data_IF_294687220160
#
_entry.id   IF_294687220160
#
_cell.length_a   1.000
_cell.length_b   1.000
_cell.length_c   1.000
_cell.angle_alpha   90.00
_cell.angle_beta   90.00
_cell.angle_gamma   90.00
#
_symmetry.space_group_name_H-M   'P 1'
#
loop_
_entity.id
_entity.type
_entity.pdbx_description
1 polymer ?
#
# COMPACT_ATOMS: atom_id res chain seq x y z
N UNK A 1 -2.10 4.65 17.43
CA UNK A 1 -2.09 3.47 18.61
C UNK A 1 -0.82 2.95 17.71
N UNK A 2 -0.17 1.73 18.79
CA UNK A 2 1.30 1.20 18.69
C UNK A 2 1.15 -0.28 17.78
N UNK A 3 1.86 -0.64 16.61
CA UNK A 3 1.16 -1.58 15.82
C UNK A 3 1.39 -3.38 17.01
N UNK A 4 0.45 -3.67 16.94
CA UNK A 4 0.36 -5.17 17.24
C UNK A 4 1.44 -6.05 17.11
N UNK A 5 2.24 -6.02 16.08
CA UNK A 5 3.64 -6.37 15.50
C UNK A 5 4.48 -5.29 15.82
N UNK A 6 5.67 -6.09 15.92
CA UNK A 6 6.75 -5.00 16.38
C UNK A 6 7.80 -5.05 15.23
N UNK A 7 8.21 -4.54 14.59
CA UNK A 7 9.55 -4.43 13.42
C UNK A 7 10.78 -3.69 13.95
N UNK A 8 11.66 -4.37 13.10
CA UNK A 8 13.07 -4.38 14.06
C UNK A 8 13.66 -3.02 12.84
N UNK A 9 12.57 -2.40 11.91
CA UNK A 9 13.48 -1.62 11.28
C UNK A 9 12.01 -0.42 11.44
N UNK A 10 12.39 0.99 10.91
CA UNK A 10 11.00 1.94 10.35
C UNK A 10 10.21 1.74 9.84
N UNK A 11 9.64 0.63 9.28
CA UNK A 11 8.45 0.23 8.35
C UNK A 11 7.29 0.36 8.86
N UNK A 12 5.95 0.73 8.08
CA UNK A 12 4.68 0.75 8.34
C UNK A 12 4.34 -1.06 7.13
N UNK A 13 3.59 -1.84 7.69
CA UNK A 13 2.63 -2.81 6.93
C UNK A 13 1.05 -2.33 7.16
N UNK A 14 1.20 -2.08 6.45
CA UNK A 14 -0.95 -1.76 6.20
C UNK A 14 -1.59 -2.62 5.40
N UNK A 15 -2.74 -3.85 6.26
CA UNK A 15 -3.72 -4.61 5.18
C UNK A 15 -4.90 -3.69 5.70
N UNK A 16 -5.39 -3.52 4.15
CA UNK A 16 -6.96 -3.49 3.77
C UNK A 16 -8.21 -3.98 3.17
N UNK A 17 -9.18 -4.49 3.72
CA UNK A 17 -9.97 -4.69 2.69
C UNK A 17 -11.15 -3.74 2.12
N UNK A 18 -11.13 -3.60 0.80
CA UNK A 18 -12.21 -2.67 0.33
C UNK A 18 -13.38 -3.43 -0.27
N UNK A 19 -14.35 -2.63 0.31
CA UNK A 19 -16.08 -2.82 -0.27
C UNK A 19 -16.68 -2.31 -0.99
N UNK A 20 -15.97 -1.72 -1.98
CA UNK A 20 -16.52 -0.71 -3.21
C UNK A 20 -16.08 0.36 -2.68
N UNK A 21 -14.97 0.93 -1.71
CA UNK A 21 -14.81 2.18 -1.06
C UNK A 21 -13.55 2.47 -1.83
N UNK A 22 -13.03 3.55 -1.25
CA UNK A 22 -11.43 4.45 -1.78
C UNK A 22 -11.10 4.76 -0.18
N UNK A 23 -9.79 4.57 0.21
CA UNK A 23 -8.71 5.19 0.77
C UNK A 23 -7.70 5.38 -0.02
N UNK A 24 -6.91 6.25 1.03
CA UNK A 24 -5.79 7.38 0.73
C UNK A 24 -4.91 6.69 1.80
N UNK A 25 -3.44 6.23 1.44
CA UNK A 25 -2.35 6.54 1.96
C UNK A 25 -1.40 7.72 1.39
N UNK A 26 -0.71 8.41 2.73
CA UNK A 26 0.66 9.22 2.19
C UNK A 26 1.65 8.96 2.60
N UNK A 27 2.86 9.03 1.59
CA UNK A 27 4.20 8.60 2.10
C UNK A 27 4.86 10.14 2.75
N UNK A 28 5.88 9.73 4.04
CA UNK A 28 6.90 10.86 3.95
C UNK A 28 7.79 11.20 3.04
N UNK A 29 8.38 12.04 2.56
CA UNK A 29 9.37 12.31 1.80
C UNK A 29 10.36 11.03 1.79
N UNK A 30 10.65 10.61 0.71
CA UNK A 30 12.05 9.58 0.29
C UNK A 30 11.47 8.42 0.73
N UNK A 31 10.34 7.62 1.34
CA UNK A 31 9.67 6.51 1.56
C UNK A 31 9.67 5.78 0.47
N UNK A 32 10.10 4.32 0.33
CA UNK A 32 9.35 3.25 -0.99
C UNK A 32 8.10 2.77 -0.51
N UNK A 33 7.56 2.31 -1.27
CA UNK A 33 6.34 1.64 -1.24
C UNK A 33 6.52 0.21 -2.25
N UNK A 34 5.54 -0.94 -1.46
CA UNK A 34 5.37 -2.29 -2.24
C UNK A 34 4.27 -2.61 -2.25
N UNK A 35 3.12 -2.52 -2.85
CA UNK A 35 1.63 -2.83 -2.74
C UNK A 35 1.14 -4.20 -3.38
N UNK A 36 0.76 -4.71 -2.73
CA UNK A 36 0.65 -5.79 -3.62
C UNK A 36 -1.28 -6.40 -2.95
N UNK A 37 -1.73 -6.93 -4.22
CA UNK A 37 -3.27 -7.10 -4.31
C UNK A 37 -3.26 -8.70 -4.31
N UNK A 38 -3.83 -9.06 -2.59
CA UNK A 38 -3.83 -10.01 -2.33
C UNK A 38 -5.39 -10.61 -3.20
N UNK A 39 -6.38 -10.11 -3.26
CA UNK A 39 -7.67 -10.60 -3.61
C UNK A 39 -8.34 -9.74 -4.38
N UNK A 40 -8.80 -9.93 -5.28
CA UNK A 40 -10.28 -9.05 -5.97
C UNK A 40 -9.34 -8.32 -7.33
N UNK A 41 -9.89 -6.79 -7.59
CA UNK A 41 -9.61 -5.69 -8.53
C UNK A 41 -9.70 -4.31 -8.23
N UNK A 42 -7.73 -3.98 -7.93
CA UNK A 42 -8.15 -2.54 -7.28
C UNK A 42 -7.44 -1.45 -8.13
N UNK A 43 -8.23 -0.61 -8.38
CA UNK A 43 -7.12 0.55 -8.83
C UNK A 43 -6.25 1.62 -8.25
N UNK A 44 -5.10 1.89 -8.54
CA UNK A 44 -4.28 2.34 -7.81
C UNK A 44 -3.83 3.80 -8.69
N UNK A 45 -4.22 4.40 -8.22
CA UNK A 45 -3.99 5.84 -8.79
C UNK A 45 -4.19 6.36 -10.57
N UNK A 46 -5.69 5.13 -10.56
CA UNK A 46 -5.84 4.83 -12.06
C UNK A 46 -5.34 4.03 -12.86
N UNK A 47 -4.34 3.17 -11.88
CA UNK A 47 -3.82 2.15 -12.82
C UNK A 47 -4.87 0.67 -12.44
N UNK A 48 -5.59 -0.26 -13.21
CA UNK A 48 -6.15 -1.45 -12.78
C UNK A 48 -5.21 -2.47 -12.54
N UNK A 49 -5.28 -2.92 -11.27
CA UNK A 49 -4.45 -3.76 -10.64
C UNK A 49 -5.35 -5.10 -10.27
N UNK A 50 -5.05 -6.40 -10.66
CA UNK A 50 -5.73 -7.67 -10.09
C UNK A 50 -5.01 -8.61 -9.05
N UNK A 51 -5.73 -9.25 -8.39
CA UNK A 51 -5.35 -10.59 -7.61
C UNK A 51 -3.80 -11.03 -7.63
N UNK A 52 -2.63 -10.57 -7.03
CA UNK A 52 -1.55 -11.70 -7.35
C UNK A 52 -0.60 -10.09 -8.27
N UNK A 53 -0.80 -9.36 -8.81
CA UNK A 53 -0.21 -8.26 -8.86
C UNK A 53 0.11 -7.33 -7.95
N UNK A 54 1.73 -6.80 -8.30
CA UNK A 54 2.51 -5.81 -6.84
C UNK A 54 3.17 -4.43 -7.80
N UNK A 55 3.12 -3.55 -6.87
CA UNK A 55 3.61 -2.19 -7.19
C UNK A 55 4.87 -1.79 -6.90
N UNK A 56 5.93 -1.77 -7.49
CA UNK A 56 7.03 -0.91 -6.37
C UNK A 56 6.75 0.53 -6.83
N UNK A 57 7.04 0.97 -5.87
CA UNK A 57 6.83 2.58 -5.52
C UNK A 57 7.73 3.46 -4.92
N UNK A 58 8.54 4.55 -5.74
CA UNK A 58 9.06 5.26 -5.42
C UNK A 58 8.66 6.86 -5.84
N UNK A 59 9.14 8.19 -5.03
CA UNK A 59 8.55 9.45 -5.32
C UNK A 59 7.81 9.41 -5.71
N UNK A 60 6.61 8.83 -4.57
CA UNK A 60 5.18 9.24 -4.63
C UNK A 60 4.58 9.74 -3.70
N UNK A 61 3.99 11.08 -3.06
CA UNK A 61 3.65 11.54 -2.09
C UNK A 61 2.34 10.84 -1.64
N UNK A 62 1.66 10.54 -2.68
CA UNK A 62 0.10 10.22 -2.69
C UNK A 62 -0.56 9.06 -3.68
N UNK A 63 -1.04 7.73 -2.82
CA UNK A 63 -1.46 6.71 -3.37
C UNK A 63 -3.03 6.75 -2.63
N UNK A 64 -3.74 6.63 -4.22
CA UNK A 64 -5.39 6.30 -4.09
C UNK A 64 -5.99 4.82 -4.82
N UNK A 65 -6.48 4.05 -3.49
CA UNK A 65 -6.75 2.56 -3.92
C UNK A 65 -8.14 2.44 -3.78
N UNK A 66 -8.80 2.25 -4.71
CA UNK A 66 -10.44 1.97 -4.89
C UNK A 66 -10.58 0.73 -5.26
N UNK A 67 -11.93 0.38 -5.26
CA UNK A 67 -12.31 -0.77 -5.78
C UNK A 67 -13.11 -1.93 -4.64
N UNK A 68 -12.78 -2.96 -5.10
CA UNK A 68 -13.16 -4.35 -3.99
C UNK A 68 -11.88 -5.53 -4.29
N UNK A 69 -11.34 -5.52 -3.36
CA UNK A 69 -10.28 -6.45 -2.98
C UNK A 69 -9.60 -6.31 -1.14
N UNK A 70 -8.70 -7.66 -1.26
CA UNK A 70 -7.67 -6.93 0.24
C UNK A 70 -6.37 -6.72 -0.55
N UNK A 71 -5.71 -5.81 0.02
CA UNK A 71 -4.42 -4.78 -0.27
C UNK A 71 -3.43 -5.01 0.64
N UNK A 72 -2.16 -5.21 0.98
CA UNK A 72 -1.31 -5.15 1.64
C UNK A 72 -0.01 -3.99 0.95
N UNK A 73 -0.03 -3.22 2.14
CA UNK A 73 1.12 -2.00 1.67
C UNK A 73 2.09 -2.50 2.81
N UNK A 74 3.61 -1.65 2.50
CA UNK A 74 4.88 -2.14 2.98
C UNK A 74 5.13 -0.43 2.66
N UNK A 75 5.15 0.49 3.11
CA UNK A 75 5.98 1.47 3.34
C UNK A 75 7.26 1.56 4.11
N UNK A 76 8.45 1.59 3.38
CA UNK A 76 9.97 1.22 4.27
C UNK A 76 10.54 2.50 3.77
N UNK A 77 11.76 2.99 4.79
CA UNK A 77 12.70 3.76 4.61
C UNK A 77 13.52 3.05 3.21
N UNK A 78 14.01 4.59 2.90
CA UNK A 78 14.96 3.93 1.01
C UNK A 78 16.43 3.22 1.81
N UNK A 79 16.82 2.88 0.49
CA UNK A 79 17.86 2.05 0.24
C UNK A 79 18.96 3.06 0.98
N UNK A 80 19.79 2.73 2.13
CA UNK A 80 20.85 3.16 2.36
C UNK A 80 21.92 3.16 1.62
#
# INVERSE_FOLDING_TARGET
>A
MEAPVRLTQQATFAVARLEQAQVEYRFAPGRLGFLFIAEGNVEANGAPLSAGDAVRIADLDHLTLGGQGEILLWDVPPTA
#
